data_IF_312743277970
#
_entry.id   IF_312743277970
#
_cell.length_a   1.000
_cell.length_b   1.000
_cell.length_c   1.000
_cell.angle_alpha   90.00
_cell.angle_beta   90.00
_cell.angle_gamma   90.00
#
_symmetry.space_group_name_H-M   'P 1'
#
loop_
_entity.id
_entity.type
_entity.pdbx_description
1 polymer ?
#
# COMPACT_ATOMS: atom_id res chain seq x y z
N UNK A 1 -35.04 -4.82 -1.94
CA UNK A 1 -34.00 -3.42 -2.39
C UNK A 1 -32.59 -3.56 -1.66
N UNK A 2 -31.45 -4.19 -1.81
CA UNK A 2 -30.26 -3.43 -0.70
C UNK A 2 -29.18 -2.66 -1.56
N UNK A 3 -29.47 -1.87 -0.28
CA UNK A 3 -28.61 -0.36 -0.87
C UNK A 3 -26.98 -1.13 -0.34
N UNK A 4 -26.14 -1.07 -1.29
CA UNK A 4 -24.72 -1.71 -1.18
C UNK A 4 -24.05 0.04 -1.31
N UNK A 5 -23.29 0.21 -0.24
CA UNK A 5 -22.42 1.57 -0.17
C UNK A 5 -21.05 1.47 -0.96
N UNK A 6 -21.47 2.06 -2.20
CA UNK A 6 -20.28 1.97 -3.12
C UNK A 6 -18.74 2.48 -2.73
N UNK A 7 -19.10 3.52 -2.38
CA UNK A 7 -18.09 4.77 -2.16
C UNK A 7 -17.20 4.56 -0.98
N UNK A 8 -17.64 3.83 -0.33
CA UNK A 8 -17.30 3.50 1.10
C UNK A 8 -15.82 2.69 0.50
N UNK A 9 -15.72 1.66 -0.20
CA UNK A 9 -14.53 0.73 -0.52
C UNK A 9 -13.62 1.74 -1.26
N UNK A 10 -13.69 1.98 -2.07
CA UNK A 10 -12.26 3.27 -2.26
C UNK A 10 -11.86 4.01 -1.83
N UNK A 11 -12.60 4.81 -0.57
CA UNK A 11 -12.23 5.53 0.32
C UNK A 11 -11.37 4.43 1.21
N UNK A 12 -12.03 3.54 1.73
CA UNK A 12 -11.13 3.10 3.00
C UNK A 12 -10.14 2.36 2.64
N UNK A 13 -9.91 1.70 0.98
CA UNK A 13 -9.03 1.18 0.68
C UNK A 13 -7.71 2.21 -0.05
N UNK A 14 -8.16 3.71 -0.12
CA UNK A 14 -7.19 4.54 -0.46
C UNK A 14 -6.33 5.03 0.76
N UNK A 15 -7.29 5.07 2.25
CA UNK A 15 -6.89 5.34 3.53
C UNK A 15 -5.61 4.17 3.85
N UNK A 16 -5.73 3.04 3.51
CA UNK A 16 -5.08 1.75 3.55
C UNK A 16 -3.57 2.28 2.39
N UNK A 17 -3.77 2.18 1.83
CA UNK A 17 -2.57 2.53 1.03
C UNK A 17 -1.90 4.26 0.85
N UNK A 18 -2.43 4.80 1.31
CA UNK A 18 -1.49 6.22 1.67
C UNK A 18 -1.08 6.23 2.73
N UNK A 19 -1.90 5.30 3.80
CA UNK A 19 -0.92 5.29 5.20
C UNK A 19 0.03 4.34 4.87
N UNK A 20 -0.07 3.31 4.40
CA UNK A 20 0.89 2.29 4.03
C UNK A 20 1.88 2.63 3.50
N UNK A 21 1.60 3.04 2.57
CA UNK A 21 2.91 4.17 1.35
C UNK A 21 3.31 5.15 2.41
N UNK A 22 3.12 6.04 2.87
CA UNK A 22 3.95 7.11 3.71
C UNK A 22 5.01 6.25 4.37
N UNK A 23 4.60 4.89 5.42
CA UNK A 23 5.27 4.42 6.62
C UNK A 23 6.29 3.90 5.76
N UNK A 24 6.36 2.79 4.70
CA UNK A 24 7.07 2.13 3.72
C UNK A 24 8.27 3.03 2.96
N UNK A 25 7.85 3.95 2.43
CA UNK A 25 8.57 5.08 2.17
C UNK A 25 9.57 5.73 2.50
N UNK A 26 8.90 6.43 4.39
CA UNK A 26 9.91 6.77 4.97
C UNK A 26 10.96 6.30 5.73
N UNK A 27 10.48 4.97 6.10
CA UNK A 27 11.42 3.79 6.20
C UNK A 27 12.36 3.51 5.26
N UNK A 28 12.36 3.43 3.62
CA UNK A 28 13.25 3.47 2.82
C UNK A 28 14.14 4.47 2.50
N UNK A 29 13.78 5.68 3.14
CA UNK A 29 14.58 6.81 2.83
C UNK A 29 15.40 6.50 4.05
N UNK A 30 15.13 5.77 5.46
CA UNK A 30 15.69 6.28 6.67
C UNK A 30 16.49 5.26 6.42
N UNK A 31 16.30 3.74 5.55
CA UNK A 31 17.22 2.88 5.45
C UNK A 31 18.49 3.24 4.24
N UNK A 32 18.22 4.05 3.41
CA UNK A 32 18.82 4.61 2.24
C UNK A 32 20.00 5.73 3.08
N UNK A 33 19.81 6.28 4.41
CA UNK A 33 20.58 7.30 4.13
C UNK A 33 21.20 7.21 5.99
N UNK A 34 20.14 6.50 6.22
CA UNK A 34 21.25 6.23 8.39
C UNK A 34 21.10 4.58 8.52
N UNK A 35 20.47 3.93 8.05
CA UNK A 35 19.87 2.54 8.09
C UNK A 35 21.02 1.60 7.69
N UNK A 36 21.30 -0.04 8.11
CA UNK A 36 22.37 -1.06 8.02
C UNK A 36 21.35 -1.98 8.34
N UNK A 37 21.19 -3.41 7.33
CA UNK A 37 20.54 -4.32 7.94
C UNK A 37 21.32 -4.76 8.86
N UNK A 38 20.08 -5.76 9.98
CA UNK A 38 20.29 -6.48 11.42
C UNK A 38 21.79 -7.34 11.02
N UNK A 39 21.57 -7.72 9.87
CA UNK A 39 22.34 -9.03 9.85
C UNK A 39 24.42 -8.50 9.79
N UNK A 40 24.39 -7.43 9.52
CA UNK A 40 25.69 -7.09 9.77
C UNK A 40 25.93 -6.03 10.99
N UNK A 41 25.17 -5.74 11.60
CA UNK A 41 25.07 -5.59 13.15
C UNK A 41 25.50 -6.53 13.81
N UNK A 42 25.85 -7.99 13.72
CA UNK A 42 26.50 -9.01 14.13
C UNK A 42 27.50 -9.94 13.39
N UNK A 43 28.20 -8.95 12.35
CA UNK A 43 29.20 -9.22 11.08
C UNK A 43 30.27 -8.59 11.67
N UNK A 44 31.50 -9.80 12.15
CA UNK A 44 32.92 -9.26 11.99
C UNK A 44 33.29 -7.59 11.20
N UNK A 45 32.93 -7.83 9.88
CA UNK A 45 33.19 -6.50 8.85
C UNK A 45 32.11 -5.70 8.50
N UNK A 46 31.89 -4.58 8.88
CA UNK A 46 30.75 -3.68 8.19
C UNK A 46 30.43 -4.48 6.61
N UNK A 47 29.11 -4.84 6.33
CA UNK A 47 28.58 -5.22 5.11
C UNK A 47 29.21 -5.71 4.16
N UNK A 48 29.21 -7.48 5.71
CA UNK A 48 30.21 -8.64 4.87
C UNK A 48 28.86 -9.42 4.80
N UNK A 49 27.49 -9.36 5.02
CA UNK A 49 26.54 -10.53 4.70
C UNK A 49 25.49 -9.78 3.50
N UNK A 50 25.01 -8.48 3.72
CA UNK A 50 24.63 -7.66 2.64
C UNK A 50 25.52 -6.55 2.51
N UNK A 51 25.39 -6.56 0.60
CA UNK A 51 26.35 -5.28 0.72
C UNK A 51 25.66 -4.53 0.59
N UNK A 52 26.91 -3.00 1.33
CA UNK A 52 26.10 -1.36 0.54
C UNK A 52 25.03 -0.87 -0.46
N UNK A 53 25.76 -1.76 -1.61
CA UNK A 53 24.87 -1.61 -2.93
C UNK A 53 23.43 -2.37 -2.66
N UNK A 54 23.29 -3.51 -2.61
CA UNK A 54 21.81 -4.63 -2.01
C UNK A 54 21.17 -3.35 -1.22
N UNK A 55 21.70 -3.14 -0.41
CA UNK A 55 20.79 -2.39 0.66
C UNK A 55 20.08 -1.24 0.15
N UNK A 56 21.16 -0.68 -0.72
CA UNK A 56 20.38 0.73 -1.47
C UNK A 56 19.66 0.71 -2.41
N UNK A 57 19.71 -1.00 -3.00
CA UNK A 57 18.92 -1.24 -4.11
C UNK A 57 17.02 -1.60 -3.21
N UNK A 58 17.52 -2.30 -1.96
CA UNK A 58 16.36 -2.93 -1.35
C UNK A 58 15.85 -1.23 -0.87
N UNK A 59 16.37 -0.05 -0.13
CA UNK A 59 15.74 1.01 0.22
C UNK A 59 15.08 2.27 -0.82
N UNK A 60 15.76 1.60 -2.30
CA UNK A 60 15.28 2.11 -3.14
C UNK A 60 13.59 1.63 -4.21
N UNK A 61 13.60 0.25 -3.98
CA UNK A 61 12.40 -0.62 -4.24
C UNK A 61 11.23 -0.10 -2.57
N UNK A 62 11.56 -0.21 -1.59
CA UNK A 62 10.83 0.52 -1.12
C UNK A 62 10.21 1.59 -1.10
N UNK A 63 11.20 2.76 -1.03
CA UNK A 63 11.15 4.39 -1.45
C UNK A 63 9.96 3.89 -2.29
N UNK A 64 10.31 3.47 -3.80
CA UNK A 64 9.59 3.48 -4.90
C UNK A 64 8.37 2.99 -5.06
N UNK A 65 8.32 1.08 -4.15
CA UNK A 65 7.08 0.55 -3.75
C UNK A 65 5.85 1.75 -2.63
N UNK A 66 6.62 2.27 -2.15
CA UNK A 66 5.69 2.86 -1.10
C UNK A 66 4.93 4.35 -1.51
N UNK A 67 5.51 5.35 -3.03
CA UNK A 67 4.84 6.31 -3.50
C UNK A 67 3.82 5.63 -4.21
N UNK A 68 4.25 4.03 -5.30
CA UNK A 68 3.50 4.02 -5.94
C UNK A 68 2.13 3.54 -4.98
N UNK A 69 1.96 3.26 -3.68
CA UNK A 69 0.87 2.60 -3.07
C UNK A 69 0.23 4.30 -3.10
N UNK A 70 0.97 5.17 -2.59
CA UNK A 70 0.43 6.49 -2.72
C UNK A 70 -0.50 7.15 -3.54
N UNK A 71 0.43 7.24 -4.74
CA UNK A 71 -0.49 6.96 -6.24
C UNK A 71 -1.77 6.22 -6.28
N UNK A 72 -1.76 5.22 -5.81
CA UNK A 72 -2.91 4.41 -6.13
C UNK A 72 -4.04 4.61 -5.02
N UNK A 73 -3.77 4.82 -4.14
CA UNK A 73 -4.14 6.03 -2.84
C UNK A 73 -5.07 7.16 -3.54
N UNK A 74 -4.46 8.22 -3.98
CA UNK A 74 -5.17 9.41 -4.91
C UNK A 74 -6.01 9.05 -5.89
N UNK A 75 -5.31 8.08 -6.78
CA UNK A 75 -6.00 7.33 -7.72
C UNK A 75 -7.78 6.90 -7.26
N UNK A 76 -7.74 5.79 -6.25
CA UNK A 76 -8.83 5.74 -5.61
C UNK A 76 -9.70 6.95 -4.93
N UNK A 77 -8.90 8.10 -4.60
CA UNK A 77 -9.53 9.19 -3.84
C UNK A 77 -10.31 10.18 -5.02
N UNK A 78 -9.79 10.06 -6.18
CA UNK A 78 -10.32 10.83 -7.00
C UNK A 78 -11.50 10.25 -7.64
N UNK A 79 -11.07 8.36 -8.00
CA UNK A 79 -12.14 7.67 -8.70
C UNK A 79 -13.74 7.71 -7.53
N UNK A 80 -13.23 7.98 -6.34
CA UNK A 80 -14.44 7.90 -5.47
C UNK A 80 -15.04 8.73 -5.09
N UNK A 81 -14.52 10.22 -5.78
CA UNK A 81 -15.55 11.51 -5.98
C UNK A 81 -16.66 11.22 -7.81
N UNK A 82 -16.33 9.91 -7.96
CA UNK A 82 -17.11 9.80 -9.28
C UNK A 82 -18.06 8.81 -8.72
N UNK A 83 -18.30 8.15 -7.92
CA UNK A 83 -19.25 7.15 -7.71
C UNK A 83 -20.25 7.96 -6.34
N UNK A 84 -21.89 6.83 -7.11
CA UNK A 84 -22.57 7.47 -5.66
C UNK A 84 -22.27 6.61 -4.30
N UNK A 85 -23.37 7.61 -3.65
CA UNK A 85 -22.60 6.97 -2.29
C UNK A 85 -23.43 5.44 -2.07
N UNK A 86 -24.49 5.38 -3.19
CA UNK A 86 -25.25 4.11 -2.60
C UNK A 86 -25.81 3.66 -4.21
N UNK A 87 -25.83 2.13 -4.16
CA UNK A 87 -26.13 1.80 -5.33
C UNK A 87 -27.53 0.78 -4.73
N UNK A 88 -28.58 0.65 -5.44
CA UNK A 88 -29.77 -0.03 -5.23
C UNK A 88 -29.40 -1.29 -6.45
N UNK A 89 -29.63 -2.57 -5.42
CA UNK A 89 -29.36 -3.54 -6.33
C UNK A 89 -30.94 -4.11 -5.82
N UNK A 90 -31.72 -4.98 -6.65
CA UNK A 90 -32.88 -6.24 -7.33
C UNK A 90 -32.17 -7.47 -6.31
N UNK A 91 -32.52 -7.98 -5.80
CA UNK A 91 -32.48 -8.88 -4.20
C UNK A 91 -33.15 -10.39 -5.73
N UNK A 92 -32.11 -10.40 -6.63
CA UNK A 92 -32.47 -11.77 -6.94
C UNK A 92 -32.71 -13.04 -5.87
N UNK A 93 -33.63 -13.26 -5.62
CA UNK A 93 -33.97 -14.67 -5.06
C UNK A 93 -33.24 -16.03 -5.12
N UNK A 94 -32.29 -16.44 -4.49
CA UNK A 94 -32.03 -17.75 -5.26
C UNK A 94 -32.59 -19.11 -4.70
N UNK A 95 -33.73 -18.93 -4.45
CA UNK A 95 -34.69 -19.75 -4.28
C UNK A 95 -35.35 -20.69 -5.50
N UNK A 96 -34.71 -19.96 -7.06
CA UNK A 96 -35.70 -21.00 -7.78
C UNK A 96 -34.50 -21.78 -8.75
N UNK A 97 -33.63 -22.60 -7.79
CA UNK A 97 -33.67 -23.74 -8.35
C UNK A 97 -34.31 -25.31 -7.58
N UNK A 98 -35.46 -25.40 -8.40
CA UNK A 98 -35.97 -26.50 -8.26
C UNK A 98 -36.17 -27.53 -9.44
#
# INVERSE_FOLDING_TARGET
MENIKVRGLPVISGWIFIFWGIVVSLKGFYDAFWGEPEANIYSPKKWEFISQQQWLTWSGFEITFGLACVGVAFLLFAYSKRLPEYIEREIKDKNTVL
#
